data_IF_827629132672
#
_entry.id   IF_827629132672
#
_cell.length_a   1.000
_cell.length_b   1.000
_cell.length_c   1.000
_cell.angle_alpha   90.00
_cell.angle_beta   90.00
_cell.angle_gamma   90.00
#
_symmetry.space_group_name_H-M   'P 1'
#
loop_
_entity.id
_entity.type
_entity.pdbx_description
1 polymer ?
#
# COMPACT_ATOMS: atom_id res chain seq x y z
N UNK A 1 0.36 18.29 27.03
CA UNK A 1 0.78 17.48 27.97
C UNK A 1 -0.79 17.53 28.71
N UNK A 2 -1.58 18.70 29.07
CA UNK A 2 -2.57 19.10 29.51
C UNK A 2 -3.84 18.44 29.28
N UNK A 3 -3.71 18.29 27.79
CA UNK A 3 -5.09 17.73 27.11
C UNK A 3 -4.93 16.18 27.64
N UNK A 4 -3.49 15.45 27.55
CA UNK A 4 -3.75 14.14 27.82
C UNK A 4 -4.14 14.00 28.99
N UNK A 5 -3.33 14.59 29.78
CA UNK A 5 -3.88 14.44 31.40
C UNK A 5 -5.26 14.95 31.72
N UNK A 6 -5.64 15.69 31.43
CA UNK A 6 -7.58 15.80 31.23
C UNK A 6 -8.25 14.56 30.46
N UNK A 7 -7.89 13.87 29.84
CA UNK A 7 -8.52 12.63 29.19
C UNK A 7 -7.84 11.79 29.48
N UNK A 8 -6.83 11.62 30.65
CA UNK A 8 -6.26 10.56 31.37
C UNK A 8 -5.75 9.22 30.10
N UNK A 9 -5.02 9.97 29.29
CA UNK A 9 -4.04 9.40 28.58
C UNK A 9 -3.23 8.78 28.62
N UNK A 10 -3.41 7.62 28.84
CA UNK A 10 -1.68 6.56 29.34
C UNK A 10 -1.74 6.26 28.40
N UNK A 11 0.00 6.38 28.15
CA UNK A 11 0.84 5.76 26.67
C UNK A 11 1.38 4.46 27.18
N UNK A 12 1.00 3.89 26.84
CA UNK A 12 1.42 2.19 27.05
C UNK A 12 2.49 2.04 25.81
N UNK A 13 3.68 1.57 26.40
CA UNK A 13 4.99 1.32 25.71
C UNK A 13 5.03 -0.15 25.49
N UNK A 14 4.36 -0.48 23.78
CA UNK A 14 3.87 -1.85 23.48
C UNK A 14 4.67 -2.33 22.56
N UNK A 15 5.78 -3.24 22.23
CA UNK A 15 6.25 -3.33 20.84
C UNK A 15 5.03 -3.77 20.00
N UNK A 16 5.66 -2.82 19.20
CA UNK A 16 5.10 -3.15 17.92
C UNK A 16 5.43 -4.67 17.31
N UNK A 17 5.16 -6.05 17.28
CA UNK A 17 4.97 -6.89 16.69
C UNK A 17 4.80 -6.51 15.19
N UNK A 18 5.54 -6.90 14.36
CA UNK A 18 4.85 -6.73 13.06
C UNK A 18 5.64 -8.06 12.29
N UNK A 19 4.38 -8.77 11.94
CA UNK A 19 4.69 -9.95 10.54
C UNK A 19 5.33 -9.77 9.88
N UNK A 20 6.33 -9.74 8.72
CA UNK A 20 6.30 -9.43 7.00
C UNK A 20 5.83 -10.52 6.52
N UNK A 21 4.96 -10.78 6.01
CA UNK A 21 4.14 -11.53 5.24
C UNK A 21 5.08 -11.81 3.93
N UNK A 22 5.86 -12.66 3.02
CA UNK A 22 6.26 -12.63 1.88
C UNK A 22 5.03 -12.69 1.00
N UNK A 23 5.21 -12.37 -0.47
CA UNK A 23 4.43 -12.84 -1.36
C UNK A 23 4.66 -14.17 -1.91
N UNK A 24 4.05 -15.23 -1.80
CA UNK A 24 3.90 -16.14 -2.23
C UNK A 24 3.56 -16.40 -3.91
N UNK A 25 4.33 -17.68 -4.49
CA UNK A 25 3.89 -18.00 -6.36
C UNK A 25 1.94 -18.43 -5.85
N UNK A 26 1.52 -18.76 -4.70
CA UNK A 26 0.41 -19.28 -4.92
C UNK A 26 -0.48 -17.81 -4.90
N UNK A 27 -0.38 -16.61 -4.10
CA UNK A 27 -0.88 -15.25 -4.03
C UNK A 27 -0.92 -14.85 -6.10
N UNK A 28 0.54 -15.41 -6.32
CA UNK A 28 -0.13 -14.70 -8.00
C UNK A 28 -1.27 -14.96 -8.79
N UNK A 29 -1.96 -16.06 -8.10
CA UNK A 29 -3.00 -16.23 -8.68
C UNK A 29 -4.08 -15.55 -8.29
N UNK A 30 -4.32 -15.35 -6.87
CA UNK A 30 -5.58 -14.37 -6.41
C UNK A 30 -5.82 -13.46 -5.83
N UNK A 31 -4.45 -12.99 -5.95
CA UNK A 31 -4.49 -11.64 -5.27
C UNK A 31 -4.10 -10.57 -6.34
N UNK A 32 -4.35 -9.24 -6.12
CA UNK A 32 -4.46 -8.07 -7.31
C UNK A 32 -3.35 -7.32 -6.60
N UNK A 33 -2.30 -6.73 -7.27
CA UNK A 33 -1.33 -5.60 -7.01
C UNK A 33 -1.65 -4.68 -7.39
N UNK A 34 -1.77 -3.41 -6.42
CA UNK A 34 -1.98 -2.44 -6.49
C UNK A 34 -0.90 -1.27 -6.19
N UNK A 35 -0.58 -0.73 -7.22
CA UNK A 35 0.03 -0.23 -7.73
C UNK A 35 0.54 1.47 -7.89
N UNK A 36 0.65 2.48 -7.27
CA UNK A 36 0.67 4.22 -7.37
C UNK A 36 1.08 4.41 -8.81
N UNK A 37 0.56 5.03 -9.23
CA UNK A 37 0.98 6.34 -10.34
C UNK A 37 2.00 7.02 -10.45
N UNK A 38 3.42 6.64 -10.93
CA UNK A 38 4.18 7.82 -10.14
C UNK A 38 4.81 8.34 -11.43
N UNK A 39 4.93 7.48 -12.77
CA UNK A 39 5.43 8.51 -14.06
C UNK A 39 3.95 7.33 -14.90
N UNK A 40 3.11 8.14 -15.69
CA UNK A 40 2.36 7.62 -16.59
C UNK A 40 3.61 6.71 -18.02
N UNK A 41 4.76 7.60 -18.42
CA UNK A 41 5.24 6.38 -18.91
C UNK A 41 6.11 5.40 -18.84
N UNK A 42 6.92 5.51 -17.48
CA UNK A 42 6.96 3.96 -16.79
C UNK A 42 6.28 3.18 -16.62
N UNK A 43 5.23 3.53 -15.80
CA UNK A 43 3.72 2.19 -15.20
C UNK A 43 3.44 1.69 -16.36
N UNK A 44 3.60 2.12 -18.01
CA UNK A 44 2.43 1.54 -18.98
C UNK A 44 3.41 0.75 -19.25
N UNK A 45 4.69 0.72 -19.62
CA UNK A 45 5.56 -0.47 -20.08
C UNK A 45 5.66 -1.69 -18.48
N UNK A 46 5.87 -1.16 -17.24
CA UNK A 46 5.54 -2.62 -16.60
C UNK A 46 4.72 -2.85 -16.24
N UNK A 47 3.24 -2.50 -16.11
CA UNK A 47 1.86 -3.02 -16.44
C UNK A 47 2.05 -3.80 -17.42
N UNK A 48 2.25 -4.05 -18.46
CA UNK A 48 2.33 -4.73 -20.01
C UNK A 48 3.19 -5.88 -19.37
N UNK A 49 4.47 -5.85 -18.79
CA UNK A 49 5.46 -6.45 -18.31
C UNK A 49 5.19 -7.42 -17.38
N UNK A 50 4.56 -6.56 -16.22
CA UNK A 50 4.65 -7.24 -14.81
C UNK A 50 2.79 -8.52 -15.45
N UNK A 51 1.85 -7.86 -16.41
CA UNK A 51 0.99 -8.93 -16.82
C UNK A 51 1.37 -9.76 -17.77
N UNK A 52 2.40 -9.94 -18.39
CA UNK A 52 2.81 -10.76 -19.37
C UNK A 52 3.69 -11.80 -18.34
N UNK A 53 3.82 -11.56 -17.26
CA UNK A 53 4.51 -12.06 -16.65
C UNK A 53 3.70 -12.97 -15.50
N UNK A 54 2.14 -12.48 -15.49
CA UNK A 54 1.21 -13.35 -14.80
C UNK A 54 0.53 -12.97 -13.61
N UNK A 55 1.10 -11.87 -13.59
CA UNK A 55 0.84 -11.06 -12.16
C UNK A 55 -0.93 -10.30 -12.63
N UNK A 56 -1.52 -10.23 -12.12
CA UNK A 56 -2.88 -9.63 -11.92
C UNK A 56 -2.60 -7.87 -10.91
N UNK A 57 -2.02 -6.60 -12.12
CA UNK A 57 -1.26 -5.41 -11.31
C UNK A 57 -2.60 -4.56 -11.79
N UNK A 58 -2.90 -3.83 -11.06
CA UNK A 58 -3.36 -2.81 -11.28
C UNK A 58 -2.79 -1.34 -10.63
N UNK A 59 -2.45 -0.40 -11.55
CA UNK A 59 -2.20 0.84 -11.67
C UNK A 59 -2.88 1.84 -11.02
N UNK A 60 -2.97 2.30 -10.08
CA UNK A 60 -4.20 2.82 -9.84
C UNK A 60 -4.14 4.55 -10.40
N UNK A 61 -5.23 5.62 -10.41
CA UNK A 61 -5.38 6.60 -11.09
C UNK A 61 -4.24 7.56 -10.59
N UNK A 62 -3.64 8.38 -10.88
CA UNK A 62 -3.12 9.76 -10.46
C UNK A 62 -4.37 9.97 -9.07
N UNK A 63 -2.97 10.38 -7.81
CA UNK A 63 -3.56 10.96 -6.57
C UNK A 63 -3.93 12.41 -7.53
N UNK A 64 -5.52 12.63 -7.27
CA UNK A 64 -6.10 14.17 -7.36
C UNK A 64 -5.86 14.30 -6.34
N UNK A 65 -5.67 15.61 -5.72
CA UNK A 65 -5.24 16.50 -4.59
C UNK A 65 -6.51 16.46 -3.61
N UNK A 66 -7.80 15.76 -4.04
CA UNK A 66 -8.75 15.90 -3.54
C UNK A 66 -9.17 14.82 -2.68
N UNK A 67 -8.17 13.73 -2.75
CA UNK A 67 -8.11 13.20 -1.23
C UNK A 67 -7.79 13.37 -0.42
N UNK A 68 -7.14 14.14 -0.25
CA UNK A 68 -6.62 14.86 1.22
C UNK A 68 -7.63 16.47 1.73
N UNK A 69 -8.89 16.57 1.16
CA UNK A 69 -9.53 17.53 1.43
C UNK A 69 -10.90 17.18 2.66
#
# INVERSE_FOLDING_TARGET
MEERARHNIVIHDTPIEYERHMFTKEMKKDHTLLCPQMSPIHFRFLEAALRYAGFNVVILPDTDFKAVD
#
